data_IF_546403668169
#
_entry.id   IF_546403668169
#
_cell.length_a   1.000
_cell.length_b   1.000
_cell.length_c   1.000
_cell.angle_alpha   90.00
_cell.angle_beta   90.00
_cell.angle_gamma   90.00
#
_symmetry.space_group_name_H-M   'P 1'
#
loop_
_entity.id
_entity.type
_entity.pdbx_description
1 polymer ?
#
# COMPACT_ATOMS: atom_id res chain seq x y z
N UNK A 1 -61.97 30.31 -22.42
CA UNK A 1 -60.76 30.57 -21.00
C UNK A 1 -59.85 29.90 -21.77
N UNK A 2 -58.81 31.04 -21.71
CA UNK A 2 -57.42 30.58 -22.23
C UNK A 2 -56.50 29.85 -20.91
N UNK A 3 -56.12 28.92 -20.56
CA UNK A 3 -55.33 28.91 -19.71
C UNK A 3 -54.00 28.64 -20.44
N UNK A 4 -52.89 29.52 -19.60
CA UNK A 4 -51.35 29.72 -19.97
C UNK A 4 -50.35 28.70 -19.94
N UNK A 5 -50.07 28.56 -20.80
CA UNK A 5 -49.00 27.31 -20.39
C UNK A 5 -47.77 27.55 -20.44
N UNK A 6 -47.43 28.11 -19.52
CA UNK A 6 -46.23 29.06 -18.60
C UNK A 6 -45.89 29.35 -17.77
N UNK A 7 -45.83 28.74 -16.94
CA UNK A 7 -45.80 28.10 -15.31
C UNK A 7 -45.12 26.59 -15.14
N UNK A 8 -44.75 25.97 -16.36
CA UNK A 8 -43.48 25.07 -15.60
C UNK A 8 -42.07 24.86 -16.58
N UNK A 9 -41.47 25.95 -16.13
CA UNK A 9 -40.28 25.63 -16.48
C UNK A 9 -39.79 25.66 -15.62
N UNK A 10 -39.56 24.45 -14.41
CA UNK A 10 -38.75 23.73 -13.41
C UNK A 10 -37.80 23.67 -14.10
N UNK A 11 -36.91 24.78 -13.23
CA UNK A 11 -35.31 24.88 -13.59
C UNK A 11 -34.76 23.68 -12.73
N UNK A 12 -34.49 22.55 -13.91
CA UNK A 12 -33.55 21.95 -13.10
C UNK A 12 -32.06 22.18 -13.20
N UNK A 13 -32.24 22.67 -12.24
CA UNK A 13 -30.90 23.29 -11.46
C UNK A 13 -30.03 21.94 -11.14
N UNK A 14 -28.89 21.69 -12.29
CA UNK A 14 -28.12 20.50 -12.57
C UNK A 14 -27.38 20.46 -11.53
N UNK A 15 -27.52 20.06 -10.37
CA UNK A 15 -26.66 20.16 -9.45
C UNK A 15 -25.44 19.03 -10.06
N UNK A 16 -24.01 19.86 -10.88
CA UNK A 16 -23.39 19.14 -11.18
C UNK A 16 -22.43 18.80 -10.06
N UNK A 17 -22.85 17.73 -9.22
CA UNK A 17 -21.81 17.21 -8.20
C UNK A 17 -20.55 17.21 -8.59
N UNK A 18 -19.71 18.13 -8.81
CA UNK A 18 -18.27 18.00 -9.14
C UNK A 18 -17.80 16.90 -8.00
N UNK A 19 -18.08 15.44 -8.23
CA UNK A 19 -17.37 14.46 -7.95
C UNK A 19 -15.96 14.90 -8.46
N UNK A 20 -15.06 15.78 -6.95
CA UNK A 20 -13.51 15.77 -7.21
C UNK A 20 -13.35 14.60 -7.05
N UNK A 21 -13.06 13.74 -8.33
CA UNK A 21 -12.09 12.80 -8.43
C UNK A 21 -10.84 12.91 -7.31
N UNK A 22 -11.14 12.30 -6.18
CA UNK A 22 -9.70 12.17 -5.16
C UNK A 22 -8.78 11.40 -6.03
N UNK A 23 -8.30 11.97 -6.89
CA UNK A 23 -6.82 10.99 -7.93
C UNK A 23 -6.23 11.00 -6.68
N UNK A 24 -6.18 9.57 -5.65
CA UNK A 24 -4.64 9.69 -4.97
C UNK A 24 -3.83 10.09 -5.90
N UNK A 25 -3.05 11.05 -5.07
CA UNK A 25 -1.85 11.38 -6.08
C UNK A 25 -0.66 10.68 -5.21
N UNK A 26 -0.41 9.30 -5.71
CA UNK A 26 0.79 8.53 -6.03
C UNK A 26 2.01 9.02 -5.43
N UNK A 27 2.04 9.48 -3.94
CA UNK A 27 3.36 9.53 -3.73
C UNK A 27 4.55 8.94 -4.25
N UNK A 28 5.40 10.24 -5.37
CA UNK A 28 6.77 9.09 -5.71
C UNK A 28 7.63 9.47 -5.22
N UNK A 29 7.86 10.04 -4.12
CA UNK A 29 8.88 10.18 -2.92
C UNK A 29 8.58 9.54 -1.91
N UNK A 30 9.62 9.66 -0.47
CA UNK A 30 10.17 9.47 0.63
C UNK A 30 9.08 10.20 0.90
N UNK A 31 8.20 10.00 2.33
CA UNK A 31 7.52 10.56 3.30
C UNK A 31 8.11 11.27 4.61
N UNK A 32 8.12 12.42 4.94
CA UNK A 32 8.80 12.15 6.19
C UNK A 32 7.56 13.13 7.01
N UNK A 33 7.40 12.81 8.14
CA UNK A 33 6.49 12.88 9.04
C UNK A 33 7.29 13.79 10.14
N UNK A 34 6.23 14.91 10.09
CA UNK A 34 6.45 15.94 11.17
C UNK A 34 6.45 15.87 12.36
N UNK A 35 7.32 16.30 13.35
CA UNK A 35 6.91 16.48 14.74
C UNK A 35 5.58 17.09 14.95
N UNK A 36 4.81 18.00 13.65
CA UNK A 36 4.08 18.82 14.00
C UNK A 36 2.37 18.06 13.55
N UNK A 37 2.55 16.92 13.36
CA UNK A 37 1.84 15.99 13.05
C UNK A 37 1.37 16.23 11.18
N UNK A 38 2.25 16.69 10.63
CA UNK A 38 2.14 16.93 9.23
C UNK A 38 2.85 16.21 8.39
N UNK A 39 3.07 15.77 7.04
CA UNK A 39 3.92 15.27 6.10
C UNK A 39 4.14 16.10 5.32
N UNK A 40 4.89 15.52 4.69
CA UNK A 40 5.89 16.33 3.79
C UNK A 40 6.56 14.81 2.78
N UNK A 41 5.94 14.73 1.52
CA UNK A 41 6.39 14.16 0.51
C UNK A 41 6.95 14.67 -0.83
N UNK A 42 8.34 13.93 -1.09
CA UNK A 42 9.29 14.28 -1.65
C UNK A 42 10.82 13.36 -2.43
N UNK A 43 11.66 13.67 -2.91
CA UNK A 43 12.68 12.67 -2.70
C UNK A 43 14.05 14.03 -2.25
N UNK A 44 14.37 12.75 -0.98
CA UNK A 44 15.57 13.42 -0.33
C UNK A 44 16.47 13.26 -1.40
N UNK A 45 17.48 14.42 -1.45
CA UNK A 45 18.24 15.18 -2.13
C UNK A 45 20.08 14.76 -1.78
N UNK A 46 20.06 14.94 -0.57
CA UNK A 46 21.46 14.65 0.65
C UNK A 46 20.90 13.15 1.49
N UNK A 47 20.95 12.04 0.68
CA UNK A 47 21.06 10.87 1.19
C UNK A 47 22.55 10.57 1.63
N UNK A 48 23.63 10.87 1.16
CA UNK A 48 24.57 10.64 1.71
C UNK A 48 25.18 11.03 3.21
N UNK A 49 24.68 12.21 2.81
CA UNK A 49 25.15 13.23 3.77
C UNK A 49 25.19 12.50 5.88
N UNK A 50 26.25 12.94 6.35
CA UNK A 50 26.36 12.02 7.42
C UNK A 50 27.41 12.80 8.08
N UNK A 51 27.08 13.09 9.08
CA UNK A 51 25.81 13.42 10.42
C UNK A 51 25.14 14.66 9.03
N UNK A 52 23.64 13.96 9.37
CA UNK A 52 22.46 14.52 8.83
C UNK A 52 21.63 15.95 9.56
N UNK A 53 22.26 17.01 9.06
CA UNK A 53 21.39 18.17 9.91
C UNK A 53 20.14 18.78 9.60
N UNK A 54 20.10 18.57 8.29
CA UNK A 54 18.83 18.71 7.96
C UNK A 54 18.63 18.02 6.63
N UNK A 55 16.65 17.54 5.96
CA UNK A 55 16.57 17.47 4.69
C UNK A 55 16.83 17.67 3.98
N UNK A 56 17.27 17.57 2.89
CA UNK A 56 16.78 18.58 1.46
C UNK A 56 16.25 18.10 0.45
N UNK A 57 14.17 18.18 0.23
CA UNK A 57 13.60 17.29 -0.21
C UNK A 57 13.01 18.03 -1.34
N UNK A 58 13.51 17.07 -2.82
CA UNK A 58 13.06 17.71 -3.80
C UNK A 58 11.58 17.50 -3.93
N UNK A 59 10.39 18.66 -4.15
CA UNK A 59 9.27 18.24 -4.30
C UNK A 59 8.42 17.85 -5.40
N UNK A 60 7.60 16.99 -5.86
CA UNK A 60 7.35 16.81 -7.36
C UNK A 60 6.81 17.86 -8.02
N UNK A 61 6.37 19.55 -7.21
CA UNK A 61 6.09 20.21 -8.37
C UNK A 61 7.08 21.02 -8.51
N UNK A 62 8.88 20.52 -8.48
CA UNK A 62 10.05 21.16 -9.15
C UNK A 62 10.73 22.11 -7.64
N UNK A 63 10.07 22.19 -6.43
CA UNK A 63 10.94 23.22 -5.80
C UNK A 63 11.66 22.38 -4.57
N UNK A 64 12.39 23.11 -4.05
CA UNK A 64 13.29 22.18 -3.02
C UNK A 64 12.96 22.88 -1.58
N UNK A 65 12.75 22.17 -0.62
CA UNK A 65 12.82 22.64 0.65
C UNK A 65 13.73 22.04 1.97
N UNK A 66 13.72 22.89 2.53
CA UNK A 66 15.29 22.02 3.58
C UNK A 66 13.89 21.91 5.06
N UNK A 67 13.96 20.84 5.31
CA UNK A 67 13.77 20.43 6.91
C UNK A 67 14.52 20.45 7.71
N UNK A 68 14.41 20.87 9.32
CA UNK A 68 15.73 20.63 9.97
C UNK A 68 15.34 19.33 10.81
N UNK A 69 16.44 18.78 11.20
CA UNK A 69 16.06 17.23 11.68
C UNK A 69 15.56 17.38 12.72
N UNK A 70 15.00 18.21 13.47
CA UNK A 70 14.22 18.51 15.09
C UNK A 70 13.14 18.30 14.42
N UNK A 71 12.49 18.74 13.26
CA UNK A 71 11.22 18.90 12.55
C UNK A 71 10.65 17.66 12.05
N UNK A 72 11.30 16.59 11.57
CA UNK A 72 11.21 15.15 11.24
C UNK A 72 11.10 14.58 12.25
N UNK A 73 9.98 13.93 12.55
CA UNK A 73 9.89 12.34 13.23
C UNK A 73 9.90 11.04 13.05
N UNK A 74 10.02 11.27 11.57
CA UNK A 74 10.41 9.61 10.84
C UNK A 74 10.34 9.73 9.17
N UNK A 75 11.76 9.39 8.21
CA UNK A 75 11.51 8.98 7.36
C UNK A 75 10.88 7.98 6.77
N UNK A 76 10.24 7.97 6.00
CA UNK A 76 9.54 6.30 5.42
C UNK A 76 10.39 6.95 3.87
N UNK A 77 11.45 5.53 3.53
CA UNK A 77 12.31 5.57 2.52
C UNK A 77 11.13 4.89 1.65
N UNK A 78 11.06 5.24 0.53
CA UNK A 78 10.27 4.74 -0.70
C UNK A 78 11.27 4.02 -1.73
N UNK A 79 11.24 2.85 -1.52
CA UNK A 79 12.60 2.23 -2.84
C UNK A 79 11.64 2.42 -4.34
N UNK A 80 12.66 1.72 -5.31
CA UNK A 80 12.15 1.89 -6.76
C UNK A 80 10.86 0.75 -6.42
N UNK A 81 11.04 -0.36 -6.12
CA UNK A 81 10.14 -1.53 -5.97
C UNK A 81 8.79 -1.15 -5.37
N UNK A 82 8.95 -0.31 -4.40
CA UNK A 82 7.43 0.20 -3.95
C UNK A 82 6.69 1.33 -4.60
N UNK A 83 7.69 2.14 -5.45
CA UNK A 83 7.10 3.05 -6.49
C UNK A 83 6.50 2.23 -7.57
N UNK A 84 6.96 0.87 -8.24
CA UNK A 84 6.57 0.42 -9.80
C UNK A 84 5.29 -0.75 -9.01
N UNK A 85 5.31 -1.08 -7.72
CA UNK A 85 4.42 -1.90 -7.31
C UNK A 85 2.88 -0.75 -7.51
N UNK A 86 3.14 0.23 -6.99
CA UNK A 86 1.99 1.32 -7.09
C UNK A 86 1.33 1.06 -8.34
N UNK A 87 2.37 1.79 -8.87
CA UNK A 87 2.23 1.65 -10.34
C UNK A 87 1.31 0.53 -11.21
N UNK A 88 1.71 -0.36 -10.76
CA UNK A 88 1.39 -1.81 -11.01
C UNK A 88 -0.41 -2.04 -10.50
N UNK A 89 -0.06 -2.08 -9.63
CA UNK A 89 -1.40 -2.29 -8.64
C UNK A 89 -2.58 -2.19 -9.47
N UNK A 90 -3.18 -0.56 -9.91
CA UNK A 90 -4.49 -0.42 -10.29
C UNK A 90 -4.55 -0.98 -12.05
N UNK A 91 -2.96 -1.81 -12.62
CA UNK A 91 -3.53 -2.09 -13.72
C UNK A 91 -3.96 -3.96 -13.72
N UNK A 92 -3.71 -4.36 -12.38
CA UNK A 92 -3.86 -6.11 -12.11
C UNK A 92 -4.69 -6.20 -12.21
N UNK A 93 -5.39 -7.46 -12.83
CA UNK A 93 -7.22 -8.23 -12.68
C UNK A 93 -7.00 -8.60 -11.19
N UNK A 94 -8.40 -8.45 -10.91
CA UNK A 94 -8.67 -9.01 -9.32
C UNK A 94 -8.79 -10.45 -9.82
N UNK A 95 -8.13 -11.35 -9.91
CA UNK A 95 -8.35 -12.92 -10.30
C UNK A 95 -6.86 -13.31 -9.55
N UNK A 96 -7.18 -14.67 -9.42
CA UNK A 96 -5.75 -15.48 -8.87
C UNK A 96 -4.53 -15.33 -9.53
N UNK A 97 -4.82 -15.89 -10.90
CA UNK A 97 -3.58 -15.25 -12.00
C UNK A 97 -3.36 -13.63 -11.49
N UNK A 98 -3.78 -12.77 -11.65
CA UNK A 98 -3.33 -11.33 -11.49
C UNK A 98 -2.48 -11.73 -10.36
N UNK A 99 -3.44 -11.50 -9.06
CA UNK A 99 -2.83 -11.84 -7.71
C UNK A 99 -1.52 -12.61 -7.41
N UNK A 100 -1.44 -14.04 -7.89
CA UNK A 100 -0.31 -15.07 -8.10
C UNK A 100 0.61 -14.02 -8.81
N UNK A 101 0.75 -13.59 -9.77
CA UNK A 101 1.88 -13.09 -10.88
C UNK A 101 2.26 -11.27 -9.73
N UNK A 102 1.31 -10.79 -9.11
CA UNK A 102 1.83 -9.76 -8.03
C UNK A 102 2.52 -9.99 -6.87
N UNK A 103 2.26 -11.28 -6.68
CA UNK A 103 3.01 -11.98 -5.30
C UNK A 103 4.28 -12.53 -5.37
N UNK A 104 4.17 -13.25 -6.53
CA UNK A 104 5.88 -13.54 -7.20
C UNK A 104 6.56 -12.58 -7.62
N UNK A 105 6.09 -11.42 -8.32
CA UNK A 105 6.81 -10.08 -7.98
C UNK A 105 7.26 -8.98 -7.14
N UNK A 106 6.22 -9.02 -5.96
CA UNK A 106 6.77 -8.75 -4.90
C UNK A 106 7.77 -9.98 -3.99
N UNK A 107 8.10 -11.05 -4.48
CA UNK A 107 8.85 -12.02 -3.63
C UNK A 107 10.38 -11.76 -5.07
N UNK A 108 10.32 -11.98 -5.62
CA UNK A 108 11.69 -11.15 -6.19
C UNK A 108 12.29 -9.28 -5.64
N UNK A 109 11.57 -8.61 -5.25
CA UNK A 109 11.89 -7.22 -4.40
C UNK A 109 11.79 -7.22 -3.06
N UNK A 110 11.79 -8.69 -2.76
CA UNK A 110 11.47 -8.47 -0.91
C UNK A 110 10.39 -7.31 -0.49
N UNK A 111 9.41 -7.37 -1.24
CA UNK A 111 8.31 -6.82 -0.81
C UNK A 111 6.93 -7.53 0.41
N UNK A 112 7.68 -8.12 1.35
CA UNK A 112 6.63 -9.15 1.74
C UNK A 112 5.21 -8.77 2.35
N UNK A 113 5.14 -7.88 2.67
CA UNK A 113 3.84 -7.28 3.14
C UNK A 113 2.55 -6.79 1.81
N UNK A 114 3.12 -7.12 1.17
CA UNK A 114 2.62 -6.94 -0.59
C UNK A 114 2.22 -7.97 -1.05
N UNK A 115 3.47 -9.12 -0.95
CA UNK A 115 3.30 -10.34 -1.42
C UNK A 115 2.01 -11.08 -0.85
N UNK A 116 2.32 -10.53 0.54
CA UNK A 116 1.21 -11.83 1.74
C UNK A 116 0.16 -11.09 1.32
N UNK A 117 -0.37 -9.85 1.53
CA UNK A 117 -1.57 -9.29 0.71
C UNK A 117 -2.14 -9.79 -0.39
N UNK A 118 -1.42 -9.87 -1.25
CA UNK A 118 -1.84 -10.52 -3.17
C UNK A 118 -2.19 -12.19 -1.98
N UNK A 119 -1.41 -13.23 -2.06
CA UNK A 119 -1.52 -14.40 -1.22
C UNK A 119 -2.93 -14.66 -0.23
N UNK A 120 -3.07 -13.64 0.44
CA UNK A 120 -4.31 -13.56 1.36
C UNK A 120 -5.92 -13.19 0.31
N UNK A 121 -5.71 -12.30 -0.70
CA UNK A 121 -6.95 -11.97 -1.83
C UNK A 121 -6.88 -13.28 -2.71
N UNK A 122 -6.06 -14.17 -3.17
CA UNK A 122 -5.81 -15.42 -3.48
C UNK A 122 -6.58 -16.24 -2.43
N UNK A 123 -6.55 -16.30 -1.51
CA UNK A 123 -7.10 -17.40 -0.53
C UNK A 123 -9.25 -16.99 -0.12
N UNK A 124 -9.14 -15.60 -0.11
CA UNK A 124 -10.66 -15.10 -0.51
C UNK A 124 -11.07 -15.46 -1.71
N UNK A 125 -10.44 -15.93 -2.99
CA UNK A 125 -11.13 -16.36 -4.54
C UNK A 125 -10.93 -17.57 -4.16
N UNK A 126 -10.23 -18.52 -3.58
CA UNK A 126 -9.76 -20.10 -3.46
C UNK A 126 -9.63 -20.27 -2.14
N UNK A 127 -10.23 -20.36 -0.95
CA UNK A 127 -10.05 -20.70 0.37
C UNK A 127 -8.96 -22.28 -0.19
N UNK A 128 -8.87 -23.27 -1.21
CA UNK A 128 -7.97 -24.41 -0.82
C UNK A 128 -6.88 -24.47 -2.01
N UNK A 129 -5.96 -22.85 -2.26
CA UNK A 129 -5.44 -22.31 -3.17
C UNK A 129 -4.06 -23.22 -2.68
N UNK A 130 -3.45 -24.19 -2.51
CA UNK A 130 -2.65 -24.34 -1.74
C UNK A 130 -1.36 -23.62 -2.06
N UNK A 131 -0.62 -23.73 -3.28
CA UNK A 131 0.76 -22.60 -3.30
C UNK A 131 0.63 -21.05 -2.22
N UNK A 132 -0.70 -20.69 -2.36
CA UNK A 132 -0.62 -18.93 -1.36
C UNK A 132 -0.51 -19.40 -0.03
N UNK A 133 -1.02 -21.05 0.18
CA UNK A 133 -1.34 -21.40 1.39
C UNK A 133 0.01 -21.63 1.98
N UNK A 134 0.79 -22.32 1.11
CA UNK A 134 2.53 -22.47 1.26
C UNK A 134 3.31 -21.01 1.51
N UNK A 135 2.78 -20.05 0.24
CA UNK A 135 3.45 -18.54 0.22
C UNK A 135 3.40 -18.30 1.93
N UNK A 136 2.11 -18.36 2.34
CA UNK A 136 1.82 -17.63 4.31
C UNK A 136 2.07 -18.48 5.15
N UNK A 137 2.93 -19.07 4.83
CA UNK A 137 3.33 -20.10 5.80
C UNK A 137 2.62 -21.41 6.06
N UNK A 138 1.57 -21.37 5.62
CA UNK A 138 1.03 -22.33 6.00
C UNK A 138 1.63 -24.20 5.98
N UNK A 139 1.17 -24.92 6.97
CA UNK A 139 2.29 -26.09 6.85
C UNK A 139 0.40 -27.20 6.35
N UNK A 140 0.82 -28.62 6.29
CA UNK A 140 -0.35 -29.31 6.42
C UNK A 140 0.40 -30.38 7.11
N UNK A 141 -0.42 -31.04 8.04
CA UNK A 141 -0.39 -31.57 9.32
C UNK A 141 -1.72 -33.05 9.21
N UNK A 142 -1.21 -33.98 9.04
CA UNK A 142 -2.22 -34.94 9.37
C UNK A 142 -3.53 -34.53 8.52
N UNK A 143 -3.24 -33.85 7.06
CA UNK A 143 -4.01 -33.19 6.29
C UNK A 143 -5.27 -31.91 6.35
N UNK A 144 -5.03 -31.40 7.47
CA UNK A 144 -5.64 -30.26 7.97
C UNK A 144 -4.27 -28.97 7.52
N UNK A 145 -4.42 -28.03 6.81
CA UNK A 145 -3.86 -26.69 7.07
C UNK A 145 -3.42 -25.77 8.63
N UNK A 146 -2.12 -26.01 9.14
CA UNK A 146 -1.91 -25.06 10.38
C UNK A 146 -1.03 -24.21 10.18
N UNK A 147 -0.58 -23.38 10.88
CA UNK A 147 0.07 -22.35 10.96
C UNK A 147 1.50 -22.76 11.14
N UNK A 148 2.75 -22.08 11.02
CA UNK A 148 4.21 -22.74 11.63
C UNK A 148 4.33 -22.43 13.00
N UNK A 149 3.34 -21.74 13.53
CA UNK A 149 2.99 -21.82 14.89
C UNK A 149 2.13 -22.58 16.21
N UNK A 150 0.84 -22.93 15.15
CA UNK A 150 0.40 -24.11 15.39
C UNK A 150 1.14 -25.39 15.42
N UNK A 151 2.00 -25.54 14.32
CA UNK A 151 3.16 -26.73 13.99
C UNK A 151 3.47 -27.26 15.01
N UNK A 152 4.56 -26.09 14.96
CA UNK A 152 5.35 -26.33 16.32
C UNK A 152 4.62 -26.65 17.61
N UNK A 153 3.62 -25.61 18.03
CA UNK A 153 3.22 -26.08 19.57
C UNK A 153 2.57 -27.24 19.43
N UNK A 154 1.82 -28.05 18.35
CA UNK A 154 1.53 -29.18 18.36
C UNK A 154 2.85 -30.30 18.78
N UNK A 155 3.44 -29.94 18.49
CA UNK A 155 4.95 -30.68 18.42
C UNK A 155 5.66 -30.69 19.66
N UNK A 156 4.92 -30.05 20.51
CA UNK A 156 5.19 -29.43 21.67
C UNK A 156 6.52 -28.65 22.10
N UNK A 157 7.02 -27.52 20.89
CA UNK A 157 7.77 -26.59 21.23
C UNK A 157 7.46 -25.50 22.02
N UNK A 158 8.51 -24.37 22.42
CA UNK A 158 7.62 -23.43 23.20
C UNK A 158 8.94 -22.68 22.50
N UNK A 159 8.12 -21.14 22.19
CA UNK A 159 8.57 -20.22 21.62
C UNK A 159 9.61 -19.28 22.50
N UNK A 160 10.74 -19.18 22.19
CA UNK A 160 11.84 -18.34 22.80
C UNK A 160 12.00 -17.25 22.00
N UNK A 161 11.91 -16.06 21.91
CA UNK A 161 11.86 -15.08 21.23
C UNK A 161 11.42 -15.04 19.44
N UNK A 162 12.13 -15.13 18.80
CA UNK A 162 11.86 -15.60 17.57
C UNK A 162 12.54 -16.50 16.92
N UNK A 163 12.78 -17.26 17.85
CA UNK A 163 13.33 -19.23 17.54
C UNK A 163 12.14 -20.21 18.36
N UNK A 164 11.94 -21.46 17.94
CA UNK A 164 11.18 -22.29 18.29
C UNK A 164 12.06 -23.77 18.96
#
# INVERSE_FOLDING_TARGET
MRVDANVIVVTIARIVCLVLACIPIVARGDVFLLNSGGQVEGELVNRDEVPRVNYVVRLESGGEIVLGSRQVSSVVVRNDADRRYEELLPKMPATIEGHWKMAEWCRERSLDTERETHLRAILELDPNHEPARLGLGYTRLQGKWTTNEEYYRELGYVRQGTTW
#
